data_IF_360124900215
#
_entry.id   IF_360124900215
#
_cell.length_a   1.000
_cell.length_b   1.000
_cell.length_c   1.000
_cell.angle_alpha   90.00
_cell.angle_beta   90.00
_cell.angle_gamma   90.00
#
_symmetry.space_group_name_H-M   'P 1'
#
loop_
_entity.id
_entity.type
_entity.pdbx_description
1 polymer ?
#
# COMPACT_ATOMS: atom_id res chain seq x y z
N UNK A 1 25.04 21.36 -25.46
CA UNK A 1 24.22 20.55 -25.33
C UNK A 1 24.67 18.98 -25.14
N UNK A 2 24.97 17.91 -24.26
CA UNK A 2 25.31 16.39 -24.50
C UNK A 2 23.90 15.93 -24.60
N UNK A 3 25.09 14.94 -25.75
CA UNK A 3 23.86 13.78 -26.24
C UNK A 3 24.25 12.56 -25.46
N UNK A 4 22.74 12.14 -24.91
CA UNK A 4 22.94 10.76 -24.24
C UNK A 4 22.34 9.51 -24.86
N UNK A 5 23.08 8.38 -25.43
CA UNK A 5 22.75 7.86 -26.37
C UNK A 5 21.70 6.48 -24.99
N UNK A 6 20.52 6.22 -25.42
CA UNK A 6 20.19 5.47 -24.43
C UNK A 6 19.38 3.85 -24.88
N UNK A 7 20.24 2.70 -24.47
CA UNK A 7 20.05 2.11 -26.01
C UNK A 7 18.38 1.11 -25.12
N UNK A 8 17.41 1.10 -25.72
CA UNK A 8 16.60 0.37 -24.98
C UNK A 8 16.15 -0.78 -25.82
N UNK A 9 15.46 -1.70 -24.99
CA UNK A 9 14.85 -2.83 -25.46
C UNK A 9 13.67 -2.76 -26.56
N UNK A 10 13.64 -3.49 -27.90
CA UNK A 10 12.80 -3.92 -28.68
C UNK A 10 11.10 -3.47 -27.68
N UNK A 11 10.86 -4.10 -27.29
CA UNK A 11 9.08 -4.23 -26.33
C UNK A 11 9.46 -2.88 -25.87
N UNK A 12 10.18 -2.26 -24.97
CA UNK A 12 10.15 -0.82 -24.19
C UNK A 12 10.24 0.06 -25.16
N UNK A 13 11.07 -0.08 -26.51
CA UNK A 13 11.05 1.20 -27.47
C UNK A 13 9.62 1.14 -27.97
N UNK A 14 9.06 0.01 -28.09
CA UNK A 14 7.40 0.08 -29.03
C UNK A 14 6.33 0.33 -28.08
N UNK A 15 6.72 0.55 -26.91
CA UNK A 15 5.85 1.07 -25.50
C UNK A 15 5.74 2.36 -25.38
N UNK A 16 7.12 2.96 -25.46
CA UNK A 16 7.72 4.20 -25.08
C UNK A 16 6.81 4.78 -27.11
N UNK A 17 6.96 4.36 -28.10
CA UNK A 17 6.11 5.21 -29.54
C UNK A 17 4.79 4.84 -29.60
N UNK A 18 4.68 3.42 -28.63
CA UNK A 18 2.50 3.73 -28.65
C UNK A 18 2.66 5.07 -27.53
N UNK A 19 3.22 5.16 -26.67
CA UNK A 19 3.14 6.27 -25.66
C UNK A 19 2.42 7.96 -26.20
N UNK A 20 3.73 7.26 -26.79
CA UNK A 20 4.43 9.12 -27.80
C UNK A 20 3.19 9.44 -28.40
N UNK A 21 2.57 8.30 -29.64
CA UNK A 21 1.71 8.52 -30.54
C UNK A 21 0.42 8.68 -29.64
N UNK A 22 0.27 8.40 -28.45
CA UNK A 22 -1.20 8.45 -27.60
C UNK A 22 -1.04 9.90 -26.88
N UNK A 23 0.08 10.70 -26.77
CA UNK A 23 -0.03 11.93 -26.35
C UNK A 23 0.64 13.02 -27.09
N UNK A 24 0.78 12.67 -28.71
CA UNK A 24 0.92 13.78 -29.28
C UNK A 24 2.97 13.83 -29.44
N UNK A 25 3.32 13.71 -29.02
CA UNK A 25 4.74 13.64 -28.23
C UNK A 25 5.80 12.88 -29.13
N UNK A 26 6.70 13.86 -29.53
CA UNK A 26 8.25 12.71 -30.22
C UNK A 26 8.33 11.47 -28.72
N UNK A 27 8.65 10.35 -29.34
CA UNK A 27 9.41 9.51 -28.27
C UNK A 27 10.56 9.89 -27.64
N UNK A 28 11.76 10.92 -28.32
CA UNK A 28 12.95 11.35 -27.15
C UNK A 28 12.23 12.67 -26.31
N UNK A 29 11.21 12.97 -26.53
CA UNK A 29 10.77 14.27 -25.94
C UNK A 29 10.03 13.37 -24.35
N UNK A 30 8.96 12.58 -24.80
CA UNK A 30 8.49 11.19 -23.96
C UNK A 30 9.27 10.86 -22.88
N UNK A 31 10.74 10.54 -23.06
CA UNK A 31 11.74 9.53 -22.60
C UNK A 31 12.42 10.69 -21.65
N UNK A 32 12.54 11.85 -22.03
CA UNK A 32 13.65 12.92 -21.54
C UNK A 32 12.68 13.51 -20.60
N UNK A 33 10.94 13.55 -20.58
CA UNK A 33 10.65 14.00 -19.71
C UNK A 33 10.26 12.96 -18.48
N UNK A 34 10.53 11.98 -18.65
CA UNK A 34 9.96 10.73 -17.70
C UNK A 34 11.65 10.40 -16.90
N UNK A 35 12.57 10.54 -17.42
CA UNK A 35 13.90 11.02 -16.89
C UNK A 35 13.96 12.71 -15.59
N UNK A 36 13.39 13.54 -16.43
CA UNK A 36 13.22 14.66 -15.60
C UNK A 36 12.64 14.73 -14.54
N UNK A 37 11.62 14.05 -14.17
CA UNK A 37 10.67 13.67 -13.32
C UNK A 37 10.96 12.80 -11.85
N UNK A 38 11.76 11.56 -12.85
CA UNK A 38 12.55 10.79 -11.85
C UNK A 38 13.88 11.44 -11.31
N UNK A 39 14.34 12.23 -12.10
CA UNK A 39 15.37 12.96 -11.17
C UNK A 39 15.11 14.07 -10.13
N UNK A 40 13.99 14.61 -10.71
CA UNK A 40 13.67 16.02 -9.87
C UNK A 40 12.63 15.06 -8.66
N UNK A 41 11.88 14.15 -8.45
CA UNK A 41 11.42 13.47 -7.24
C UNK A 41 12.92 12.85 -6.18
N UNK A 42 13.75 12.92 -6.72
CA UNK A 42 14.65 12.45 -5.56
C UNK A 42 15.58 13.79 -4.93
N UNK A 43 15.18 14.68 -5.23
CA UNK A 43 15.59 16.37 -4.93
C UNK A 43 14.62 17.09 -4.01
N UNK A 44 14.02 16.55 -2.43
CA UNK A 44 13.52 17.30 -1.84
C UNK A 44 12.55 18.38 -2.31
N UNK A 45 11.11 18.25 -1.39
CA UNK A 45 10.58 19.03 -1.00
C UNK A 45 9.46 20.21 -1.99
N UNK A 46 8.76 19.49 -2.61
CA UNK A 46 7.18 20.25 -2.55
C UNK A 46 6.21 20.22 -3.39
N UNK A 47 4.71 19.68 -3.00
CA UNK A 47 3.60 19.46 -3.81
C UNK A 47 3.18 21.43 -4.27
N UNK A 48 2.51 21.62 -5.07
CA UNK A 48 0.83 20.52 -5.67
C UNK A 48 0.77 20.75 -6.79
N UNK A 49 0.08 19.13 -6.91
CA UNK A 49 -1.05 18.85 -7.66
C UNK A 49 -1.69 19.42 -9.08
N UNK A 50 -1.97 18.53 -9.79
CA UNK A 50 -2.51 18.41 -11.34
C UNK A 50 -1.32 18.19 -12.28
N UNK A 51 -1.48 17.34 -13.49
CA UNK A 51 -2.41 16.00 -13.50
C UNK A 51 -1.61 14.77 -14.59
N UNK A 52 -1.88 13.77 -13.60
CA UNK A 52 -1.29 12.61 -13.95
C UNK A 52 -2.37 11.72 -14.40
N UNK A 53 -2.59 11.65 -15.34
CA UNK A 53 -3.60 10.77 -16.80
C UNK A 53 -2.59 9.27 -16.53
N UNK A 54 -3.07 9.14 -15.09
CA UNK A 54 -2.77 7.52 -15.26
C UNK A 54 -3.54 6.65 -15.79
N UNK A 55 -2.52 5.87 -16.47
CA UNK A 55 -2.87 4.74 -17.16
C UNK A 55 -3.09 3.86 -15.92
N UNK A 56 -4.93 3.33 -16.60
CA UNK A 56 -5.85 2.72 -16.05
C UNK A 56 -5.38 2.54 -14.30
N UNK A 57 -5.95 3.43 -13.71
CA UNK A 57 -6.60 3.30 -12.06
C UNK A 57 -7.65 2.04 -12.35
N UNK A 58 -7.35 0.65 -11.97
CA UNK A 58 -7.98 0.26 -10.98
C UNK A 58 -8.42 1.01 -9.78
N UNK A 59 -9.91 1.54 -10.01
CA UNK A 59 -10.61 2.65 -9.27
C UNK A 59 -10.62 2.15 -7.96
N UNK A 60 -9.82 2.43 -7.10
CA UNK A 60 -9.94 2.46 -5.52
C UNK A 60 -11.16 2.74 -5.24
N UNK A 61 -11.79 2.10 -4.63
CA UNK A 61 -13.31 2.22 -4.12
C UNK A 61 -13.63 3.64 -3.67
N UNK A 62 -14.72 3.74 -3.44
CA UNK A 62 -14.88 5.23 -2.31
C UNK A 62 -14.62 4.49 -0.55
N UNK A 63 -13.99 5.31 -0.08
CA UNK A 63 -14.28 5.10 1.22
C UNK A 63 -15.76 4.44 1.78
N UNK A 64 -15.79 3.37 2.38
CA UNK A 64 -16.94 2.88 3.18
C UNK A 64 -16.47 2.82 4.87
N UNK A 65 -17.75 3.10 5.75
CA UNK A 65 -17.70 3.01 6.95
C UNK A 65 -17.06 1.58 7.09
N UNK A 66 -16.60 1.14 8.53
CA UNK A 66 -15.78 0.59 8.78
C UNK A 66 -16.95 -0.95 8.84
N UNK A 67 -18.38 -0.53 9.42
CA UNK A 67 -19.01 -1.13 9.38
C UNK A 67 -19.77 -1.97 8.62
N UNK A 68 -19.33 -1.39 6.89
CA UNK A 68 -20.06 -1.56 5.70
C UNK A 68 -18.97 -2.13 5.09
N UNK A 69 -18.03 -2.71 5.61
CA UNK A 69 -16.48 -3.15 4.57
C UNK A 69 -16.66 -4.58 4.87
N UNK A 70 -17.02 -5.55 4.17
CA UNK A 70 -17.00 -7.11 3.94
C UNK A 70 -15.75 -7.00 3.04
N UNK A 71 -15.06 -7.96 4.04
CA UNK A 71 -13.71 -8.64 3.41
C UNK A 71 -13.98 -9.49 2.29
N UNK A 72 -14.99 -10.55 2.75
CA UNK A 72 -15.15 -11.80 1.83
C UNK A 72 -15.68 -11.34 0.10
N UNK A 73 -16.24 -10.09 0.10
CA UNK A 73 -16.89 -9.55 -0.81
C UNK A 73 -15.85 -8.38 -1.61
N UNK A 74 -15.44 -8.06 -1.25
CA UNK A 74 -14.17 -7.39 -1.78
C UNK A 74 -13.08 -8.57 -1.73
N UNK A 75 -12.65 -9.23 -1.54
CA UNK A 75 -11.85 -10.04 -1.89
C UNK A 75 -12.27 -11.45 -2.33
N UNK A 76 -13.03 -11.64 -3.57
CA UNK A 76 -13.57 -13.02 -3.75
C UNK A 76 -12.84 -14.39 -4.25
N UNK A 77 -11.55 -13.80 -4.72
CA UNK A 77 -10.55 -15.02 -5.36
C UNK A 77 -9.44 -15.05 -4.25
N UNK A 78 -9.46 -15.22 -3.03
CA UNK A 78 -8.59 -15.69 -1.89
C UNK A 78 -8.98 -16.27 -1.27
N UNK A 79 -7.83 -16.93 -0.62
CA UNK A 79 -8.09 -17.83 0.28
C UNK A 79 -8.61 -17.37 1.51
N UNK A 80 -9.44 -19.01 1.90
CA UNK A 80 -10.57 -18.26 3.22
C UNK A 80 -9.77 -17.98 3.79
N UNK A 81 -8.79 -18.78 4.60
CA UNK A 81 -8.23 -18.56 5.76
C UNK A 81 -7.46 -16.88 5.48
N UNK A 82 -6.96 -16.16 4.31
CA UNK A 82 -6.80 -15.13 4.37
C UNK A 82 -7.64 -13.85 5.11
N UNK A 83 -8.61 -14.21 3.87
CA UNK A 83 -10.37 -13.56 4.71
C UNK A 83 -10.53 -13.69 6.07
N UNK A 84 -10.74 -15.21 6.38
CA UNK A 84 -10.68 -15.02 7.59
C UNK A 84 -9.76 -14.29 8.79
N UNK A 85 -8.42 -13.76 8.59
CA UNK A 85 -7.84 -13.31 9.51
C UNK A 85 -7.67 -12.15 8.93
N UNK A 86 -7.92 -11.53 8.08
CA UNK A 86 -8.44 -10.12 7.68
C UNK A 86 -9.36 -9.74 8.65
N UNK A 87 -10.73 -10.41 8.39
CA UNK A 87 -11.84 -10.17 9.13
C UNK A 87 -12.08 -9.56 10.34
N UNK A 88 -10.85 -10.90 11.07
CA UNK A 88 -10.53 -10.90 12.68
C UNK A 88 -9.89 -9.46 12.84
N UNK A 89 -8.78 -9.24 11.62
CA UNK A 89 -7.84 -8.24 12.33
C UNK A 89 -8.79 -6.92 12.06
N UNK A 90 -9.46 -6.49 11.17
CA UNK A 90 -10.13 -5.38 10.70
C UNK A 90 -11.24 -5.31 12.01
N UNK A 91 -11.65 -6.17 12.69
CA UNK A 91 -12.83 -6.04 13.51
C UNK A 91 -11.81 -5.34 15.21
N UNK A 92 -10.70 -6.02 14.74
CA UNK A 92 -9.98 -5.43 16.33
C UNK A 92 -9.68 -3.94 15.94
N UNK A 93 -9.25 -3.72 14.73
CA UNK A 93 -9.37 -1.98 13.99
C UNK A 93 -10.53 -0.99 14.82
N UNK A 94 -11.63 -1.74 14.20
CA UNK A 94 -12.79 -1.42 14.58
C UNK A 94 -12.94 -1.18 16.06
N UNK A 95 -12.59 -1.92 16.74
CA UNK A 95 -13.22 -1.96 18.33
C UNK A 95 -11.80 -0.87 18.69
N UNK A 96 -10.92 -0.68 18.14
CA UNK A 96 -9.92 0.22 19.22
C UNK A 96 -10.44 1.88 18.29
N UNK A 97 -10.67 1.80 17.04
CA UNK A 97 -11.34 3.33 16.38
C UNK A 97 -12.49 3.01 15.53
N UNK A 98 -13.91 3.11 15.99
CA UNK A 98 -15.01 2.94 15.33
C UNK A 98 -15.41 3.64 14.35
N UNK A 99 -14.62 4.94 14.67
CA UNK A 99 -14.55 5.57 13.53
C UNK A 99 -14.25 5.97 12.16
N UNK A 100 -12.61 4.46 12.11
CA UNK A 100 -11.93 4.31 10.70
C UNK A 100 -13.44 4.08 9.54
N UNK A 101 -12.84 4.27 8.88
CA UNK A 101 -12.73 4.37 7.04
C UNK A 101 -12.10 3.19 6.54
N UNK A 102 -12.59 2.93 6.23
CA UNK A 102 -12.07 1.19 5.49
C UNK A 102 -12.18 1.73 3.58
N UNK A 103 -10.76 1.29 2.72
CA UNK A 103 -11.06 1.46 1.55
C UNK A 103 -10.23 0.22 1.13
N UNK A 104 -10.56 -0.49 0.11
CA UNK A 104 -9.83 -1.35 -0.42
C UNK A 104 -8.79 -0.61 -1.75
N UNK A 105 -7.78 -0.89 -1.64
CA UNK A 105 -6.78 -0.20 -2.69
C UNK A 105 -6.43 -1.51 -3.62
N UNK A 106 -5.61 -0.55 -4.88
CA UNK A 106 -5.14 -1.60 -6.21
C UNK A 106 -4.22 -2.77 -5.58
N UNK A 107 -4.59 -4.04 -5.56
CA UNK A 107 -3.94 -4.94 -5.77
C UNK A 107 -3.75 -5.77 -4.35
N UNK A 108 -5.13 -6.17 -3.70
CA UNK A 108 -5.09 -6.91 -2.63
C UNK A 108 -5.44 -6.31 -1.19
N UNK A 109 -4.81 -4.86 -1.13
CA UNK A 109 -4.87 -4.22 0.07
C UNK A 109 -5.71 -2.97 0.64
N UNK A 110 -5.84 -3.53 1.86
CA UNK A 110 -7.44 -2.71 2.62
C UNK A 110 -6.49 -1.41 3.40
N UNK A 111 -6.67 -0.39 3.03
CA UNK A 111 -6.02 1.17 3.09
C UNK A 111 -7.33 1.39 4.38
N UNK A 112 -6.55 2.03 6.04
CA UNK A 112 -7.25 2.45 7.09
C UNK A 112 -6.77 3.84 7.35
N UNK A 113 -7.61 4.79 7.20
CA UNK A 113 -7.50 6.56 6.28
C UNK A 113 -6.45 7.28 7.77
N UNK A 114 -6.48 6.80 8.85
CA UNK A 114 -5.79 6.89 9.90
C UNK A 114 -4.35 6.86 10.01
N UNK A 115 -4.05 5.76 9.24
CA UNK A 115 -2.74 5.63 8.65
C UNK A 115 -2.51 4.96 9.74
N UNK A 116 -2.96 4.42 10.88
CA UNK A 116 -2.02 3.62 12.20
C UNK A 116 -1.97 2.22 11.81
N UNK A 117 -2.50 1.75 11.14
CA UNK A 117 -2.27 0.05 10.38
C UNK A 117 -3.02 0.38 9.54
N UNK A 118 -2.39 -1.11 8.68
CA UNK A 118 -2.76 -1.33 7.36
C UNK A 118 -2.78 -2.85 6.92
N UNK A 119 -3.68 -2.98 6.08
CA UNK A 119 -3.32 -4.55 5.12
C UNK A 119 -2.81 -4.26 3.90
N UNK A 120 -1.30 -4.47 4.57
CA UNK A 120 -0.82 -4.32 2.60
C UNK A 120 -0.99 -5.46 2.29
N UNK A 121 -1.52 -6.81 1.98
CA UNK A 121 -1.83 -8.04 1.44
C UNK A 121 -2.55 -8.73 1.96
N UNK A 122 -3.84 -9.53 1.26
CA UNK A 122 -3.83 -10.71 1.66
C UNK A 122 -2.90 -11.59 1.02
N UNK A 123 -2.40 -12.88 1.33
CA UNK A 123 -1.45 -13.45 0.50
C UNK A 123 -2.64 -14.57 -0.23
N UNK A 124 -2.08 -15.06 -1.01
CA UNK A 124 -2.76 -15.86 -1.91
C UNK A 124 -2.53 -17.61 -2.02
N UNK A 125 -0.91 -17.22 -1.91
CA UNK A 125 0.32 -18.42 -2.26
C UNK A 125 0.57 -19.28 -1.25
N UNK A 126 0.76 -18.44 0.29
CA UNK A 126 0.96 -18.79 1.34
C UNK A 126 -0.23 -19.08 2.50
N UNK A 127 -1.15 -18.72 2.43
CA UNK A 127 -2.15 -18.17 2.74
C UNK A 127 -1.93 -17.07 4.28
N UNK A 128 -2.81 -16.32 4.61
CA UNK A 128 -2.80 -15.58 5.29
C UNK A 128 -2.77 -14.12 5.11
N UNK A 129 -1.95 -12.88 5.80
CA UNK A 129 -2.22 -11.52 5.58
C UNK A 129 -0.71 -11.04 6.10
N UNK A 130 -0.13 -9.94 4.83
CA UNK A 130 0.55 -9.16 5.58
C UNK A 130 0.05 -7.66 6.39
N UNK A 131 0.36 -7.60 7.35
CA UNK A 131 0.10 -6.04 7.52
C UNK A 131 0.71 -4.83 7.96
N UNK A 132 1.00 -3.96 8.49
CA UNK A 132 1.73 -2.76 8.71
C UNK A 132 1.15 -2.05 10.27
N UNK A 133 2.26 -1.56 11.04
CA UNK A 133 1.86 -0.77 12.36
C UNK A 133 2.55 0.63 12.35
N UNK A 134 2.11 1.73 12.42
CA UNK A 134 2.78 2.79 13.12
C UNK A 134 3.68 2.85 13.98
N UNK A 135 5.12 2.78 14.10
CA UNK A 135 5.81 2.83 15.01
C UNK A 135 6.75 1.77 14.37
N UNK A 136 8.24 1.95 14.76
CA UNK A 136 9.24 1.49 14.48
C UNK A 136 9.22 -0.01 15.58
N UNK A 137 9.85 -1.22 15.58
CA UNK A 137 9.55 -2.09 16.34
C UNK A 137 9.72 -2.26 18.23
N UNK A 138 11.01 -1.00 17.95
CA UNK A 138 11.13 -0.39 19.46
C UNK A 138 10.38 0.25 20.02
N UNK A 139 9.11 0.79 19.68
CA UNK A 139 8.34 2.09 20.12
C UNK A 139 6.93 0.43 20.45
N UNK A 140 7.19 -0.50 20.15
CA UNK A 140 6.40 -1.35 20.61
C UNK A 140 6.52 -1.78 22.29
N UNK A 141 5.64 -2.09 23.03
CA UNK A 141 5.60 -2.84 23.95
C UNK A 141 5.54 -4.12 23.85
N UNK A 142 6.21 -4.93 24.35
CA UNK A 142 6.80 -6.61 24.22
C UNK A 142 6.33 -6.82 22.62
N UNK A 143 6.91 -6.46 21.61
CA UNK A 143 6.79 -6.89 20.44
C UNK A 143 7.22 -8.32 20.16
N UNK A 144 6.06 -8.61 19.37
CA UNK A 144 6.01 -10.03 18.91
C UNK A 144 7.28 -10.53 18.03
N UNK A 145 7.64 -11.57 17.74
CA UNK A 145 8.77 -11.65 16.85
C UNK A 145 8.30 -11.75 15.39
N UNK A 146 7.21 -12.04 15.12
CA UNK A 146 6.56 -11.73 13.64
C UNK A 146 6.78 -9.91 13.62
N UNK A 147 6.88 -9.18 14.13
CA UNK A 147 6.64 -8.03 13.86
C UNK A 147 8.74 -7.12 13.67
N UNK A 148 8.75 -7.59 12.38
CA UNK A 148 10.02 -6.94 11.80
C UNK A 148 9.83 -5.21 11.44
N UNK A 149 11.04 -4.72 11.55
CA UNK A 149 11.40 -3.61 10.71
C UNK A 149 10.65 -3.27 9.28
N UNK A 150 10.28 -2.52 9.18
CA UNK A 150 8.87 -1.85 7.41
C UNK A 150 9.75 -1.11 7.04
N UNK A 151 8.63 -0.04 5.79
CA UNK A 151 9.08 0.96 5.69
C UNK A 151 9.13 2.22 6.48
N UNK A 152 10.27 2.95 6.20
CA UNK A 152 10.21 4.43 7.15
C UNK A 152 9.60 3.81 8.69
N UNK A 153 8.69 5.29 8.91
CA UNK A 153 7.96 4.45 10.47
C UNK A 153 7.02 3.72 10.46
N UNK A 154 7.09 2.97 10.00
CA UNK A 154 6.16 1.57 9.56
C UNK A 154 7.08 0.36 10.44
N UNK A 155 6.28 -0.74 11.33
CA UNK A 155 7.24 -1.97 11.46
C UNK A 155 5.95 -3.01 10.18
N UNK A 156 6.09 -4.19 10.01
CA UNK A 156 5.39 -4.92 9.30
C UNK A 156 5.08 -6.55 10.28
N UNK A 157 4.03 -7.18 9.62
CA UNK A 157 4.37 -8.53 10.22
C UNK A 157 3.69 -9.21 8.67
N UNK A 158 4.07 -10.38 8.58
CA UNK A 158 3.31 -11.43 7.83
C UNK A 158 2.74 -12.67 8.93
N UNK A 159 1.40 -12.47 8.84
CA UNK A 159 0.81 -13.57 9.67
C UNK A 159 0.37 -14.92 9.01
N UNK A 160 0.36 -15.90 9.34
CA UNK A 160 0.52 -16.82 8.37
C UNK A 160 -0.72 -18.10 9.44
N UNK A 161 -0.66 -17.65 10.38
CA UNK A 161 -1.74 -18.83 11.13
C UNK A 161 -2.10 -17.84 12.41
N UNK A 162 -3.18 -18.19 13.55
CA UNK A 162 -3.79 -17.85 14.22
C UNK A 162 -3.09 -17.45 15.34
N UNK A 163 -2.14 -18.21 15.72
CA UNK A 163 -1.07 -17.79 16.79
C UNK A 163 -0.17 -16.52 16.54
N UNK A 164 0.38 -16.22 15.51
CA UNK A 164 0.95 -14.99 14.61
C UNK A 164 -0.22 -13.77 14.77
N UNK A 165 -1.41 -14.01 14.50
CA UNK A 165 -2.32 -13.50 14.58
C UNK A 165 -2.55 -12.58 15.99
N UNK A 166 -3.07 -13.25 17.23
CA UNK A 166 -3.20 -13.12 18.22
C UNK A 166 -1.92 -12.59 18.82
N UNK A 167 -0.98 -12.77 18.88
CA UNK A 167 0.04 -11.71 19.25
C UNK A 167 0.27 -9.92 18.93
N UNK A 168 -0.11 -10.08 17.73
CA UNK A 168 -0.18 -8.76 16.58
C UNK A 168 -1.24 -8.18 17.12
N UNK A 169 -2.52 -8.49 17.20
CA UNK A 169 -3.62 -7.69 17.72
C UNK A 169 -3.43 -6.91 18.50
N UNK A 170 -2.98 -7.08 20.14
CA UNK A 170 -2.65 -6.18 20.87
C UNK A 170 -1.57 -4.74 20.29
N UNK A 171 -0.90 -5.25 19.28
CA UNK A 171 -0.34 -3.61 18.02
C UNK A 171 -0.91 -2.97 18.09
N UNK A 172 -2.40 -3.46 17.59
CA UNK A 172 -3.57 -1.94 16.98
C UNK A 172 -3.36 -1.11 17.55
N UNK A 173 -3.76 -0.87 19.36
CA UNK A 173 -3.62 -0.02 20.05
C UNK A 173 -2.85 0.70 20.18
N UNK A 174 -1.66 0.13 20.16
CA UNK A 174 -0.33 0.51 20.70
C UNK A 174 -0.11 1.68 19.37
N UNK A 175 -0.05 0.99 17.97
CA UNK A 175 -0.12 2.00 16.80
C UNK A 175 -0.88 3.01 16.90
N UNK A 176 -1.60 2.91 17.78
CA UNK A 176 -3.32 4.08 17.40
C UNK A 176 -2.64 5.01 18.54
N UNK A 177 -2.55 4.77 19.45
CA UNK A 177 -1.74 5.59 20.34
C UNK A 177 -0.22 6.18 20.00
N UNK A 178 1.01 5.93 19.45
CA UNK A 178 1.95 6.40 18.75
C UNK A 178 1.10 6.96 17.59
N UNK A 179 0.48 7.21 17.10
CA UNK A 179 -0.03 8.32 16.10
C UNK A 179 -0.50 9.43 16.84
N UNK A 180 -1.33 9.19 17.33
CA UNK A 180 -2.49 10.39 18.59
C UNK A 180 -1.50 10.94 19.11
N UNK A 181 0.12 10.76 19.52
CA UNK A 181 1.02 11.39 20.65
C UNK A 181 1.84 12.56 19.49
N UNK A 182 0.90 12.64 18.35
CA UNK A 182 1.96 13.87 17.29
C UNK A 182 0.80 14.71 17.15
#
# INVERSE_FOLDING_TARGET
MKIISIPLTDSTYARALKQASSTGLDVTALCTSILIEYFDTETGTATPRKQKLSSKHSAATAPQNASDFNVRENFPNFPEQSIHFAEIFLKEVQRVDPTVELRKHANCEVDIRDNFVRIEALLKRKHGIRVSFYGTPDKFKNAPAVLRQGMGSYSRAVIENMEDLREILPMIQQARNLKTLR
#
